data_IF_187824874190
#
_entry.id   IF_187824874190
#
_cell.length_a   1.000
_cell.length_b   1.000
_cell.length_c   1.000
_cell.angle_alpha   90.00
_cell.angle_beta   90.00
_cell.angle_gamma   90.00
#
_symmetry.space_group_name_H-M   'P 1'
#
loop_
_entity.id
_entity.type
_entity.pdbx_description
1 polymer ?
#
# COMPACT_ATOMS: atom_id res chain seq x y z
N UNK A 1 14.91 0.36 -8.70
CA UNK A 1 15.21 -0.10 -7.57
C UNK A 1 14.33 0.71 -6.47
N UNK A 2 14.12 -0.26 -5.57
CA UNK A 2 13.31 0.62 -4.11
C UNK A 2 14.10 1.56 -3.55
N UNK A 3 13.64 2.73 -3.23
CA UNK A 3 14.26 4.34 -2.81
C UNK A 3 13.89 4.45 -1.81
N UNK A 4 13.96 5.17 -0.67
CA UNK A 4 13.05 6.02 0.13
C UNK A 4 12.34 6.94 -0.31
N UNK A 5 12.52 7.37 -1.70
CA UNK A 5 11.59 8.57 -1.74
C UNK A 5 10.00 7.53 -2.27
N UNK A 6 10.46 6.30 -2.85
CA UNK A 6 9.31 5.23 -3.48
C UNK A 6 8.02 5.37 -2.09
N UNK A 7 8.67 5.25 -0.92
CA UNK A 7 7.83 5.29 0.46
C UNK A 7 7.32 6.21 0.72
N UNK A 8 8.03 7.49 0.60
CA UNK A 8 7.88 8.76 0.98
C UNK A 8 6.57 8.91 0.24
N UNK A 9 6.49 8.89 -1.43
CA UNK A 9 5.50 9.21 -1.99
C UNK A 9 4.03 8.23 -1.84
N UNK A 10 4.44 6.94 -1.64
CA UNK A 10 2.81 6.06 -0.71
C UNK A 10 2.65 6.60 0.59
N UNK A 11 3.43 7.50 1.12
CA UNK A 11 2.56 7.61 2.15
C UNK A 11 2.29 9.17 2.55
N UNK A 12 2.72 10.10 1.71
CA UNK A 12 2.57 11.40 1.53
C UNK A 12 1.12 11.63 1.75
N UNK A 13 -0.22 11.46 1.00
CA UNK A 13 -1.19 11.53 1.71
C UNK A 13 -1.46 11.10 2.85
N UNK A 14 -1.31 10.24 3.20
CA UNK A 14 -1.38 9.70 5.01
C UNK A 14 -0.91 10.30 6.20
N UNK A 15 0.35 11.31 6.02
CA UNK A 15 1.35 11.69 6.76
C UNK A 15 1.75 12.91 6.86
N UNK A 16 1.37 13.29 5.46
CA UNK A 16 1.48 14.59 4.76
C UNK A 16 3.28 15.25 5.06
N UNK A 17 3.29 16.00 3.98
CA UNK A 17 4.64 15.87 3.00
C UNK A 17 5.42 16.77 4.52
N UNK A 18 4.96 17.74 5.61
CA UNK A 18 6.16 17.88 6.52
C UNK A 18 6.62 17.06 7.42
N UNK A 19 6.29 15.57 7.54
CA UNK A 19 6.94 14.13 8.01
C UNK A 19 6.85 13.53 6.81
N UNK A 20 6.74 13.21 5.86
CA UNK A 20 7.41 12.58 4.84
C UNK A 20 8.51 13.20 4.18
N UNK A 21 8.47 13.86 4.03
CA UNK A 21 9.75 14.75 3.66
C UNK A 21 10.74 15.08 4.55
N UNK A 22 11.03 14.38 5.59
CA UNK A 22 12.34 14.97 6.37
C UNK A 22 13.24 13.73 5.43
N UNK A 23 14.37 14.15 5.85
CA UNK A 23 15.64 13.45 5.11
C UNK A 23 15.66 12.10 5.96
N UNK A 24 16.24 10.87 5.11
CA UNK A 24 16.46 9.49 5.94
C UNK A 24 15.24 8.95 6.66
N UNK A 25 14.29 9.19 7.17
CA UNK A 25 13.03 9.00 7.77
C UNK A 25 12.37 7.38 7.40
N UNK A 26 12.92 7.69 5.61
CA UNK A 26 12.14 6.38 4.92
C UNK A 26 12.90 5.02 4.63
N UNK A 27 14.43 5.75 4.98
CA UNK A 27 15.68 4.67 4.72
C UNK A 27 15.70 3.10 5.08
N UNK A 28 15.02 3.14 6.57
CA UNK A 28 14.94 1.88 7.11
C UNK A 28 13.85 1.02 6.36
N UNK A 29 12.42 1.64 6.12
CA UNK A 29 11.34 0.86 5.15
C UNK A 29 12.05 0.68 3.43
N UNK A 30 12.74 1.27 3.12
CA UNK A 30 12.96 1.50 1.48
C UNK A 30 14.10 -0.21 1.74
N UNK A 31 14.91 -0.15 2.59
CA UNK A 31 16.12 -1.42 2.99
C UNK A 31 15.10 -2.71 3.55
N UNK A 32 13.89 -2.93 3.93
CA UNK A 32 13.11 -4.07 4.11
C UNK A 32 12.83 -4.52 3.07
N UNK A 33 12.38 -3.39 2.29
CA UNK A 33 11.98 -3.69 1.05
C UNK A 33 12.88 -4.47 -0.34
N UNK A 34 13.85 -3.32 -0.09
CA UNK A 34 15.05 -3.89 -1.13
C UNK A 34 15.58 -5.35 -0.79
N UNK A 35 15.50 -5.62 0.76
CA UNK A 35 16.10 -7.19 0.92
C UNK A 35 14.91 -7.94 1.13
N UNK A 36 13.69 -7.96 0.48
CA UNK A 36 12.39 -9.08 0.62
C UNK A 36 13.73 -9.94 -0.07
N UNK A 37 12.97 -11.40 0.24
CA UNK A 37 13.91 -12.75 -0.61
C UNK A 37 12.34 -13.75 -0.84
N UNK A 38 11.77 -13.54 -2.02
CA UNK A 38 10.80 -14.44 -2.20
C UNK A 38 11.03 -15.76 -1.68
N UNK A 39 12.24 -16.84 -1.34
CA UNK A 39 12.53 -17.98 -1.54
C UNK A 39 12.59 -17.97 0.16
N UNK A 40 12.60 -17.16 0.83
CA UNK A 40 12.93 -17.03 2.76
C UNK A 40 11.99 -16.47 3.20
N UNK A 41 11.13 -15.13 2.60
CA UNK A 41 10.67 -14.17 3.20
C UNK A 41 9.07 -14.50 2.95
N UNK A 42 8.24 -13.93 3.39
CA UNK A 42 6.43 -14.05 2.96
C UNK A 42 6.16 -12.93 3.24
N UNK A 43 5.25 -12.31 2.40
CA UNK A 43 4.63 -10.77 2.85
C UNK A 43 3.98 -10.51 3.73
N UNK A 44 3.59 -11.45 4.84
CA UNK A 44 2.75 -11.58 5.49
C UNK A 44 3.71 -10.82 6.85
N UNK A 45 5.10 -11.59 7.15
CA UNK A 45 6.20 -11.45 7.64
C UNK A 45 6.90 -9.91 7.44
N UNK A 46 7.01 -9.28 5.99
CA UNK A 46 7.29 -8.53 5.47
C UNK A 46 6.37 -6.88 5.88
N UNK A 47 4.96 -7.52 6.05
CA UNK A 47 3.86 -6.08 6.47
C UNK A 47 3.85 -5.85 7.84
N UNK A 48 4.11 -7.22 8.56
CA UNK A 48 4.27 -6.86 10.21
C UNK A 48 5.24 -5.97 10.39
N UNK A 49 6.76 -6.47 9.79
CA UNK A 49 8.15 -5.81 9.91
C UNK A 49 8.07 -4.30 9.63
N UNK A 50 7.12 -4.04 8.78
CA UNK A 50 6.82 -3.02 8.09
C UNK A 50 6.15 -1.65 8.97
N UNK A 51 5.11 -2.46 9.30
CA UNK A 51 4.10 -1.97 10.70
C UNK A 51 5.03 -1.20 11.73
N UNK A 52 6.07 -2.18 12.23
CA UNK A 52 6.59 -1.64 13.13
C UNK A 52 7.76 -1.14 13.18
N UNK A 53 8.40 -0.95 11.81
CA UNK A 53 9.12 -0.05 11.12
C UNK A 53 8.79 1.04 11.14
N UNK A 54 7.21 1.45 10.89
CA UNK A 54 6.71 2.46 10.02
C UNK A 54 6.52 3.36 11.34
N UNK A 55 5.63 2.47 12.33
CA UNK A 55 5.20 2.86 13.73
C UNK A 55 6.72 3.82 14.47
N UNK A 56 7.58 2.68 14.85
CA UNK A 56 8.62 2.93 15.56
C UNK A 56 9.33 4.56 14.68
N UNK A 57 9.50 4.64 13.11
CA UNK A 57 10.28 5.73 12.82
C UNK A 57 9.09 7.10 12.68
N UNK A 58 7.84 6.94 12.73
CA UNK A 58 6.92 8.61 12.92
C UNK A 58 7.28 8.14 14.12
N UNK A 59 7.02 7.75 15.33
CA UNK A 59 7.22 7.66 16.61
C UNK A 59 8.35 8.50 17.53
N UNK A 60 9.62 8.26 16.41
CA UNK A 60 10.86 9.22 16.81
C UNK A 60 10.55 10.25 16.50
N UNK A 61 9.95 10.44 15.51
CA UNK A 61 9.92 11.63 14.88
C UNK A 61 9.10 12.70 15.21
N UNK A 62 7.93 12.58 16.23
CA UNK A 62 6.46 13.07 16.31
C UNK A 62 6.51 13.03 18.01
N UNK A 63 6.96 11.54 18.59
CA UNK A 63 7.11 11.55 20.17
C UNK A 63 5.59 11.24 20.40
N UNK A 64 4.97 11.02 21.46
CA UNK A 64 3.93 10.15 22.40
C UNK A 64 2.66 11.13 21.93
N UNK A 65 2.65 12.47 21.06
CA UNK A 65 1.55 13.13 20.74
C UNK A 65 1.27 11.96 18.88
N UNK A 66 2.09 12.17 18.50
CA UNK A 66 1.83 11.75 17.12
C UNK A 66 1.60 12.60 16.51
N UNK A 67 1.23 13.63 16.44
CA UNK A 67 0.63 15.05 15.59
C UNK A 67 1.51 15.44 14.71
N UNK A 68 0.99 14.67 13.60
CA UNK A 68 1.50 15.34 12.00
C UNK A 68 1.01 16.44 11.26
N UNK A 69 1.54 17.72 10.85
CA UNK A 69 1.05 18.27 10.15
C UNK A 69 1.18 17.91 8.97
N UNK A 70 -0.86 18.23 8.28
CA UNK A 70 -1.01 17.77 6.94
C UNK A 70 -0.64 18.86 6.10
N UNK A 71 -1.14 18.48 5.06
CA UNK A 71 -0.73 20.01 3.80
C UNK A 71 -1.95 20.81 3.84
N UNK A 72 -3.00 20.33 3.99
CA UNK A 72 -3.81 21.64 4.49
C UNK A 72 -3.81 22.48 6.22
N UNK A 73 -2.69 22.77 5.99
CA UNK A 73 -2.27 22.85 7.43
C UNK A 73 -2.73 22.81 8.86
N UNK A 74 -3.59 21.47 8.47
CA UNK A 74 -4.39 20.87 9.81
C UNK A 74 -3.15 20.11 10.61
N UNK A 75 -3.14 20.10 12.00
CA UNK A 75 -2.71 18.59 12.89
C UNK A 75 -3.41 18.04 13.23
N UNK A 76 -2.59 16.78 12.74
CA UNK A 76 -4.05 15.46 12.71
C UNK A 76 -2.82 14.39 13.80
N UNK A 77 -3.73 13.81 14.58
CA UNK A 77 -2.48 13.02 15.70
C UNK A 77 -3.15 11.69 14.57
N UNK A 78 -2.00 10.92 14.58
CA UNK A 78 -1.73 9.52 13.53
C UNK A 78 -2.36 8.35 14.88
N UNK A 79 -2.89 7.50 14.47
CA UNK A 79 -3.21 6.46 15.16
C UNK A 79 -2.73 5.06 14.95
N UNK A 80 -2.26 4.48 16.20
CA UNK A 80 -1.59 3.10 15.72
C UNK A 80 -2.23 1.98 14.56
N UNK A 81 -3.67 1.90 14.68
CA UNK A 81 -4.43 1.49 13.65
C UNK A 81 -4.20 1.99 12.42
N UNK A 82 -3.65 3.45 11.82
CA UNK A 82 -3.27 3.70 10.67
C UNK A 82 -2.26 3.04 10.12
N UNK A 83 -1.15 2.20 10.77
CA UNK A 83 -0.20 1.97 10.66
C UNK A 83 -0.20 0.54 9.69
N UNK A 84 -1.20 -0.19 9.65
CA UNK A 84 -1.65 -1.06 8.91
C UNK A 84 -1.78 -0.69 7.37
N UNK A 85 -2.59 0.42 7.17
CA UNK A 85 -3.10 0.67 5.84
C UNK A 85 -1.84 1.31 5.57
N UNK A 86 -0.75 2.20 6.48
CA UNK A 86 0.53 2.77 5.83
C UNK A 86 1.26 1.61 5.62
N UNK A 87 1.56 0.23 5.88
CA UNK A 87 1.86 -0.32 5.82
C UNK A 87 1.52 -1.08 4.34
N UNK A 88 0.04 -1.25 4.44
CA UNK A 88 -0.26 -1.77 2.70
C UNK A 88 0.18 -0.93 1.77
N UNK A 89 0.40 0.34 1.66
CA UNK A 89 0.52 1.13 0.72
C UNK A 89 2.37 1.30 0.51
N UNK A 90 3.16 0.81 1.35
CA UNK A 90 4.30 0.77 1.49
C UNK A 90 4.78 -0.32 0.65
N UNK A 91 3.52 -1.84 0.90
CA UNK A 91 3.69 -2.89 0.94
C UNK A 91 3.31 -3.20 -1.33
N UNK A 92 2.59 -1.92 -1.53
CA UNK A 92 2.40 -1.61 -3.08
C UNK A 92 3.82 -1.25 -3.33
N UNK A 93 4.13 -0.54 -3.19
CA UNK A 93 6.14 0.02 -3.76
C UNK A 93 6.30 -1.64 -4.31
N UNK A 94 6.78 -2.52 -3.29
CA UNK A 94 7.17 -3.94 -3.85
C UNK A 94 6.14 -3.94 -4.90
N UNK A 95 4.99 -4.69 -4.58
CA UNK A 95 4.11 -5.44 -5.37
C UNK A 95 4.18 -4.71 -6.85
N UNK A 96 4.19 -3.76 -6.89
CA UNK A 96 4.75 -2.61 -8.50
C UNK A 96 6.02 -3.35 -9.10
N UNK A 97 6.95 -3.64 -8.42
CA UNK A 97 8.16 -3.62 -8.56
C UNK A 97 8.55 -5.52 -8.91
N UNK A 98 7.31 -6.45 -8.72
CA UNK A 98 7.36 -7.53 -8.54
C UNK A 98 7.72 -7.77 -9.83
N UNK A 99 8.64 -9.14 -10.11
CA UNK A 99 8.32 -9.47 -11.94
C UNK A 99 6.75 -10.65 -12.08
N UNK A 100 6.53 -10.44 -13.00
CA UNK A 100 5.22 -11.31 -13.17
C UNK A 100 5.53 -12.42 -13.61
N UNK A 101 5.51 -13.28 -13.27
CA UNK A 101 4.94 -14.57 -13.02
C UNK A 101 3.95 -15.29 -12.32
N UNK A 102 3.94 -16.76 -12.64
CA UNK A 102 2.70 -17.87 -11.66
C UNK A 102 3.06 -17.64 -10.41
N UNK A 103 4.43 -17.84 -9.95
CA UNK A 103 4.55 -17.85 -8.46
C UNK A 103 4.60 -16.99 -7.81
N UNK A 104 5.08 -15.98 -8.38
CA UNK A 104 4.52 -14.23 -7.68
C UNK A 104 2.68 -13.70 -7.70
N UNK A 105 2.32 -15.00 -8.59
CA UNK A 105 1.14 -14.47 -8.96
C UNK A 105 -0.06 -15.35 -7.69
N UNK A 106 0.61 -16.58 -7.67
CA UNK A 106 0.40 -17.57 -6.47
C UNK A 106 0.51 -16.63 -5.40
N UNK A 107 1.06 -16.54 -4.74
CA UNK A 107 2.04 -15.97 -3.44
C UNK A 107 1.43 -14.89 -3.12
N UNK A 108 1.07 -13.82 -4.46
CA UNK A 108 0.31 -12.21 -4.06
C UNK A 108 -1.08 -12.58 -3.92
N UNK A 109 -1.47 -13.65 -4.95
CA UNK A 109 -2.98 -13.91 -4.61
C UNK A 109 -3.12 -14.36 -2.75
N UNK A 110 -2.28 -15.22 -2.70
CA UNK A 110 -2.93 -15.90 -1.50
C UNK A 110 -2.00 -14.73 -0.30
N UNK A 111 -1.82 -14.12 -0.19
CA UNK A 111 -1.47 -12.96 0.46
C UNK A 111 -2.96 -12.10 0.57
N UNK A 112 -3.09 -11.78 -0.69
CA UNK A 112 -4.37 -10.56 -0.55
C UNK A 112 -5.84 -11.55 -0.06
N UNK A 113 -5.84 -12.64 -0.18
CA UNK A 113 -7.11 -13.20 0.29
C UNK A 113 -7.21 -13.73 1.86
N UNK A 114 -5.67 -13.69 2.52
CA UNK A 114 -5.63 -13.65 3.99
C UNK A 114 -6.11 -12.35 4.36
N UNK A 115 -5.46 -11.59 3.72
CA UNK A 115 -5.41 -10.11 4.41
C UNK A 115 -6.41 -9.06 4.05
N UNK A 116 -6.91 -8.64 2.41
CA UNK A 116 -7.58 -8.16 2.15
C UNK A 116 -6.94 -6.73 1.97
N UNK A 117 -5.55 -7.50 1.96
CA UNK A 117 -4.69 -6.21 0.89
C UNK A 117 -5.31 -5.52 -0.02
N UNK A 118 -5.15 -3.91 0.21
CA UNK A 118 -5.97 -2.87 -1.38
C UNK A 118 -5.08 -2.99 -2.37
N UNK A 119 -3.60 -2.45 -1.68
CA UNK A 119 -2.44 -3.03 -2.70
C UNK A 119 -2.11 -4.08 -3.41
N UNK A 120 -2.07 -5.13 -2.49
CA UNK A 120 -2.07 -6.58 -3.42
C UNK A 120 -3.09 -6.59 -4.52
N UNK A 121 -4.50 -6.21 -4.00
CA UNK A 121 -5.75 -6.50 -5.11
C UNK A 121 -5.09 -5.28 -6.29
N UNK A 122 -5.58 -4.32 -5.97
CA UNK A 122 -4.98 -3.24 -6.98
C UNK A 122 -4.27 -3.92 -8.42
N UNK A 123 -2.55 -4.87 -7.71
CA UNK A 123 -1.69 -5.47 -8.08
C UNK A 123 -2.33 -6.72 -9.26
N UNK A 124 -2.76 -7.22 -8.78
CA UNK A 124 -3.78 -8.57 -9.25
C UNK A 124 -4.50 -7.92 -10.82
N UNK A 125 -5.38 -7.31 -9.93
CA UNK A 125 -6.45 -6.26 -11.30
C UNK A 125 -5.10 -5.63 -12.21
N UNK A 126 -4.53 -5.53 -12.01
CA UNK A 126 -3.49 -4.29 -12.78
C UNK A 126 -2.68 -5.08 -13.77
N UNK A 127 -1.81 -5.94 -12.76
CA UNK A 127 -0.48 -6.67 -13.61
C UNK A 127 -0.67 -7.73 -14.07
N UNK A 128 -1.78 -8.77 -12.93
CA UNK A 128 -1.82 -10.23 -13.20
C UNK A 128 -3.10 -10.58 -14.11
N UNK A 129 -3.57 -10.05 -14.46
CA UNK A 129 -5.10 -10.42 -15.23
C UNK A 129 -4.99 -11.70 -16.01
N UNK A 130 -3.48 -12.04 -16.64
CA UNK A 130 -4.06 -12.93 -18.01
C UNK A 130 -3.73 -14.08 -16.76
N UNK A 131 -3.06 -14.12 -15.63
CA UNK A 131 -3.37 -15.34 -14.43
C UNK A 131 -4.59 -15.31 -14.29
N UNK A 132 -5.56 -14.47 -13.86
CA UNK A 132 -6.70 -14.37 -12.99
C UNK A 132 -7.88 -14.57 -14.23
N UNK A 133 -8.76 -15.40 -13.25
CA UNK A 133 -10.25 -16.01 -14.26
C UNK A 133 -11.53 -14.35 -14.18
N UNK A 134 -11.61 -14.53 -15.19
CA UNK A 134 -12.73 -13.14 -15.88
C UNK A 134 -13.63 -13.28 -14.29
N UNK A 135 -14.44 -13.91 -13.79
CA UNK A 135 -14.93 -14.25 -12.78
C UNK A 135 -14.91 -13.46 -11.54
N UNK A 136 -13.22 -14.18 -10.92
CA UNK A 136 -12.68 -13.51 -9.75
C UNK A 136 -12.04 -11.70 -9.87
N UNK A 137 -11.78 -11.48 -11.46
CA UNK A 137 -11.37 -10.09 -11.87
C UNK A 137 -12.74 -9.04 -11.10
N UNK A 138 -13.79 -9.92 -11.94
CA UNK A 138 -14.97 -8.64 -11.09
C UNK A 138 -15.27 -9.34 -9.62
N UNK A 139 -15.29 -10.00 -8.86
CA UNK A 139 -15.09 -10.21 -7.21
C UNK A 139 -14.00 -8.92 -6.86
N UNK A 140 -12.70 -9.18 -7.27
CA UNK A 140 -12.52 -8.24 -7.12
C UNK A 140 -11.89 -6.90 -6.99
N UNK A 141 -12.59 -6.29 -8.63
CA UNK A 141 -12.93 -5.03 -8.96
C UNK A 141 -14.08 -4.48 -8.11
N UNK A 142 -15.31 -5.22 -7.43
CA UNK A 142 -16.22 -4.82 -6.64
C UNK A 142 -15.32 -4.67 -5.46
N UNK A 143 -14.93 -5.45 -4.98
CA UNK A 143 -13.89 -5.18 -3.16
C UNK A 143 -13.55 -4.37 -3.67
N UNK A 144 -12.65 -3.41 -4.30
CA UNK A 144 -11.82 -2.54 -4.37
C UNK A 144 -12.48 -1.27 -4.49
N UNK A 145 -13.92 -1.57 -5.27
CA UNK A 145 -14.72 -0.59 -5.16
C UNK A 145 -15.58 0.08 -3.48
N UNK A 146 -16.11 -1.09 -3.07
CA UNK A 146 -16.28 -1.16 -2.05
C UNK A 146 -15.59 -0.85 -0.86
N UNK A 147 -14.32 -0.86 -0.76
CA UNK A 147 -13.22 -0.73 0.12
C UNK A 147 -12.54 0.80 -0.20
N UNK A 148 -12.23 1.80 -1.02
CA UNK A 148 -11.70 2.81 -0.81
C UNK A 148 -12.57 3.53 -1.44
N UNK A 149 -12.32 5.20 -1.39
CA UNK A 149 -12.95 6.35 -2.59
C UNK A 149 -13.11 6.14 -3.61
N UNK A 150 -14.02 6.34 -4.75
CA UNK A 150 -13.94 6.24 -5.81
C UNK A 150 -12.46 7.32 -6.53
N UNK A 151 -12.01 8.25 -6.39
CA UNK A 151 -10.60 8.30 -6.77
C UNK A 151 -9.54 8.22 -6.29
N UNK A 152 -9.29 6.99 -5.26
CA UNK A 152 -8.31 5.87 -4.91
C UNK A 152 -8.30 4.80 -6.51
N UNK A 153 -9.01 4.23 -7.07
CA UNK A 153 -9.60 3.42 -7.89
C UNK A 153 -10.00 3.73 -9.40
N UNK A 154 -10.62 4.92 -9.24
CA UNK A 154 -11.05 5.05 -11.20
C UNK A 154 -10.14 5.84 -11.82
N UNK A 155 -8.50 6.00 -11.67
CA UNK A 155 -7.90 6.38 -11.96
C UNK A 155 -7.07 5.09 -13.19
N UNK A 156 -7.26 3.74 -12.29
CA UNK A 156 -6.54 3.14 -13.36
C UNK A 156 -7.36 1.79 -13.03
N UNK A 157 -8.94 1.31 -13.10
CA UNK A 157 -9.38 0.29 -13.09
C UNK A 157 -10.37 0.45 -14.54
N UNK A 158 -10.57 -0.61 -14.74
CA UNK A 158 -10.87 -0.75 -16.21
C UNK A 158 -12.63 -0.16 -16.38
N UNK A 159 -12.63 0.60 -17.74
CA UNK A 159 -14.14 1.72 -17.69
C UNK A 159 -15.12 1.02 -17.52
N UNK A 160 -15.21 -0.63 -18.02
CA UNK A 160 -16.24 -1.44 -17.80
C UNK A 160 -16.41 -1.74 -16.78
N UNK A 161 -15.36 -1.07 -16.13
CA UNK A 161 -15.97 -1.86 -14.14
C UNK A 161 -15.95 -0.79 -13.49
N UNK A 162 -15.95 0.67 -13.96
CA UNK A 162 -16.21 1.74 -13.34
C UNK A 162 -17.29 2.04 -13.49
N UNK A 163 -18.31 1.93 -12.16
CA UNK A 163 -19.98 2.71 -12.30
C UNK A 163 -20.07 3.64 -12.61
N UNK A 164 -21.38 4.21 -13.19
CA UNK A 164 -21.48 5.39 -13.32
C UNK A 164 -21.60 6.48 -12.19
N UNK A 165 -21.21 7.63 -12.29
CA UNK A 165 -21.05 8.55 -11.43
C UNK A 165 -22.57 8.67 -11.06
N UNK A 166 -22.53 8.70 -9.60
CA UNK A 166 -23.34 9.28 -8.93
C UNK A 166 -24.32 10.65 -9.50
N UNK A 167 -25.71 10.23 -9.86
CA UNK A 167 -26.69 11.34 -10.26
C UNK A 167 -26.56 12.90 -8.92
N UNK A 168 -26.29 13.89 -9.24
CA UNK A 168 -26.07 15.15 -7.92
C UNK A 168 -27.67 15.19 -7.56
#
# INVERSE_FOLDING_TARGET
>A
MIEAWHVREALRFRFGSALVDRPGIWEKAAALLRNFAPYRDTFSDLAASLEDVLFNTVYEQLGPSMGAQMDNGTVRRIRSAEFRDASDDVMGVLFDHLKVYSVTYDSLHQYCMDTGSFSAMRVLYTRYADFMPASERKIIARIIRDSRPRAEWEPWMDPEDVPPAPAR
#
